data_IF_477744191281
#
_entry.id   IF_477744191281
#
_cell.length_a   1.000
_cell.length_b   1.000
_cell.length_c   1.000
_cell.angle_alpha   90.00
_cell.angle_beta   90.00
_cell.angle_gamma   90.00
#
_symmetry.space_group_name_H-M   'P 1'
#
loop_
_entity.id
_entity.type
_entity.pdbx_description
1 polymer ?
#
# COMPACT_ATOMS: atom_id res chain seq x y z
N UNK A 1 73.12 -29.19 -27.79
CA UNK A 1 72.30 -29.61 -26.48
C UNK A 1 70.99 -29.54 -26.56
N UNK A 2 69.90 -30.61 -26.07
CA UNK A 2 68.65 -30.99 -26.40
C UNK A 2 68.09 -30.22 -24.80
N UNK A 3 66.98 -29.44 -25.25
CA UNK A 3 65.64 -30.22 -24.31
C UNK A 3 64.69 -29.10 -24.66
N UNK A 4 63.57 -30.36 -25.35
CA UNK A 4 62.16 -30.44 -24.71
C UNK A 4 61.48 -29.73 -24.16
N UNK A 5 60.27 -29.42 -24.28
CA UNK A 5 58.93 -30.57 -24.66
C UNK A 5 57.64 -30.20 -25.10
N UNK A 6 56.86 -31.11 -25.71
CA UNK A 6 56.00 -31.05 -26.31
C UNK A 6 54.67 -30.00 -25.71
N UNK A 7 53.48 -29.50 -26.36
CA UNK A 7 52.77 -29.88 -27.45
C UNK A 7 51.01 -30.19 -26.81
N UNK A 8 50.16 -29.85 -27.70
CA UNK A 8 48.70 -30.40 -27.71
C UNK A 8 47.77 -29.58 -27.01
N UNK A 9 47.26 -28.81 -28.29
CA UNK A 9 45.32 -28.12 -28.14
C UNK A 9 44.58 -29.09 -27.40
N UNK A 10 43.64 -28.47 -27.08
CA UNK A 10 42.19 -29.09 -26.67
C UNK A 10 41.10 -28.09 -27.43
N UNK A 11 40.02 -29.03 -28.21
CA UNK A 11 39.08 -28.07 -28.78
C UNK A 11 37.70 -27.88 -27.65
N UNK A 12 37.21 -26.95 -28.22
CA UNK A 12 35.87 -26.24 -27.36
C UNK A 12 34.48 -27.12 -27.07
N UNK A 13 34.79 -27.79 -26.11
CA UNK A 13 33.62 -28.75 -25.79
C UNK A 13 32.16 -27.93 -25.41
N UNK A 14 31.19 -27.60 -26.06
CA UNK A 14 29.96 -26.94 -25.07
C UNK A 14 29.51 -28.02 -24.36
N UNK A 15 29.10 -27.51 -22.99
CA UNK A 15 28.35 -28.14 -22.25
C UNK A 15 27.57 -26.89 -21.37
N UNK A 16 26.02 -27.86 -21.69
CA UNK A 16 25.10 -27.43 -20.95
C UNK A 16 24.99 -27.88 -19.67
N UNK A 17 24.90 -27.11 -18.78
CA UNK A 17 24.47 -27.91 -17.29
C UNK A 17 23.71 -26.61 -16.26
N UNK A 18 22.43 -27.41 -16.49
CA UNK A 18 21.30 -26.88 -15.41
C UNK A 18 21.70 -27.51 -13.75
N UNK A 19 21.99 -26.54 -12.73
CA UNK A 19 22.03 -27.35 -11.62
C UNK A 19 21.34 -26.57 -10.84
N UNK A 20 20.52 -27.50 -10.14
CA UNK A 20 19.63 -27.43 -8.75
C UNK A 20 21.28 -27.13 -7.64
N UNK A 21 20.75 -26.26 -6.91
CA UNK A 21 21.59 -26.16 -5.69
C UNK A 21 21.01 -27.14 -4.59
N UNK A 22 21.75 -28.19 -4.48
CA UNK A 22 21.31 -28.82 -2.97
C UNK A 22 22.24 -28.49 -2.16
N UNK A 23 21.60 -27.57 -0.94
CA UNK A 23 21.98 -27.65 0.24
C UNK A 23 22.82 -28.11 1.11
N UNK A 24 23.89 -28.15 1.36
CA UNK A 24 25.28 -29.12 2.20
C UNK A 24 24.16 -29.27 3.27
N UNK A 25 23.95 -30.20 3.96
CA UNK A 25 23.63 -29.73 5.43
C UNK A 25 24.74 -29.31 6.79
N UNK A 26 24.14 -28.30 7.25
CA UNK A 26 25.38 -28.24 8.62
C UNK A 26 25.55 -26.25 8.74
N UNK A 27 25.76 -25.33 7.65
CA UNK A 27 25.72 -24.02 8.06
C UNK A 27 24.58 -23.53 7.71
N UNK A 28 24.47 -22.30 8.41
CA UNK A 28 23.39 -21.23 8.28
C UNK A 28 23.79 -20.38 7.00
N UNK A 29 24.11 -20.75 6.09
CA UNK A 29 24.06 -19.82 4.43
C UNK A 29 22.87 -18.76 5.17
N UNK A 30 23.18 -17.83 4.54
CA UNK A 30 22.55 -16.38 4.95
C UNK A 30 21.35 -16.27 3.93
N UNK A 31 20.29 -16.82 4.20
CA UNK A 31 19.37 -16.55 4.01
C UNK A 31 18.91 -15.12 4.36
N UNK A 32 18.94 -14.09 3.54
CA UNK A 32 18.05 -12.93 3.74
C UNK A 32 16.93 -13.45 4.49
N UNK A 33 16.66 -13.77 5.32
CA UNK A 33 15.34 -13.76 6.46
C UNK A 33 14.20 -12.98 5.40
N UNK A 34 13.92 -13.01 4.27
CA UNK A 34 12.59 -12.40 3.93
C UNK A 34 11.27 -13.12 4.81
N UNK A 35 10.98 -11.92 5.37
CA UNK A 35 10.38 -12.00 6.71
C UNK A 35 8.99 -12.46 6.13
N UNK A 36 8.49 -14.00 6.28
CA UNK A 36 7.06 -14.39 5.69
C UNK A 36 5.90 -13.41 5.97
N UNK A 37 5.52 -12.96 4.78
CA UNK A 37 4.22 -12.19 5.02
C UNK A 37 3.26 -12.56 6.08
N UNK A 38 2.97 -11.68 7.00
CA UNK A 38 1.60 -11.83 7.68
C UNK A 38 0.59 -12.63 6.80
N UNK A 39 0.30 -13.73 7.39
CA UNK A 39 -0.94 -14.83 6.55
C UNK A 39 -2.45 -13.81 6.00
N UNK A 40 -2.43 -13.31 7.62
CA UNK A 40 -4.04 -12.70 7.67
C UNK A 40 -3.83 -11.08 7.94
N UNK A 41 -4.59 -10.24 7.86
CA UNK A 41 -4.72 -9.06 8.16
C UNK A 41 -5.47 -8.40 9.56
N UNK A 42 -5.14 -8.33 9.94
CA UNK A 42 -5.84 -8.07 11.41
C UNK A 42 -7.37 -7.77 11.24
N UNK A 43 -8.71 -7.80 11.82
CA UNK A 43 -9.85 -7.41 11.84
C UNK A 43 -10.61 -6.99 10.61
N UNK A 44 -10.16 -7.98 9.48
CA UNK A 44 -10.32 -7.67 7.92
C UNK A 44 -9.58 -8.72 6.66
N UNK A 45 -10.13 -8.95 5.88
CA UNK A 45 -9.64 -9.33 4.63
C UNK A 45 -8.85 -7.87 3.81
N UNK A 46 -7.72 -8.25 2.96
CA UNK A 46 -7.48 -7.79 1.72
C UNK A 46 -5.57 -7.44 1.66
N UNK A 47 -5.39 -6.87 0.73
CA UNK A 47 -3.84 -6.88 0.15
C UNK A 47 -3.04 -5.94 1.36
N UNK A 48 -1.33 -5.51 1.53
CA UNK A 48 -0.51 -4.82 1.69
C UNK A 48 0.59 -4.86 0.87
N UNK A 49 0.78 -3.76 0.51
CA UNK A 49 2.47 -3.43 0.14
C UNK A 49 3.28 -2.28 0.93
N UNK A 50 4.26 -2.93 1.75
CA UNK A 50 5.25 -1.42 1.85
C UNK A 50 6.10 -0.97 1.31
N UNK A 51 6.45 0.53 1.30
CA UNK A 51 7.39 1.14 0.86
C UNK A 51 8.08 1.04 1.73
N UNK A 52 9.41 0.73 1.12
CA UNK A 52 10.77 0.90 1.99
C UNK A 52 11.38 2.19 1.68
N UNK A 53 10.74 3.15 2.68
CA UNK A 53 11.16 4.45 2.39
C UNK A 53 10.81 5.50 3.58
N UNK A 54 11.99 5.93 4.37
CA UNK A 54 11.62 7.29 5.20
C UNK A 54 11.42 8.42 4.94
N UNK A 55 11.04 8.67 3.80
CA UNK A 55 10.80 10.04 3.60
C UNK A 55 9.73 10.74 4.10
N UNK A 56 9.33 11.74 3.72
CA UNK A 56 8.17 12.66 4.45
C UNK A 56 6.76 13.19 3.69
N UNK A 57 7.04 12.91 2.86
CA UNK A 57 5.63 13.33 1.82
C UNK A 57 5.43 12.50 0.74
N UNK A 58 4.41 11.78 1.12
CA UNK A 58 4.05 10.30 0.11
C UNK A 58 3.18 11.14 -1.17
N UNK A 59 3.19 10.70 -2.51
CA UNK A 59 2.02 11.11 -3.28
C UNK A 59 1.89 9.72 -4.26
N UNK A 60 0.55 9.48 -4.62
CA UNK A 60 0.10 8.32 -5.76
C UNK A 60 -1.20 9.11 -6.14
N UNK A 61 -1.30 8.39 -7.21
CA UNK A 61 -3.23 8.35 -8.04
C UNK A 61 -3.43 7.11 -8.10
N UNK A 62 -5.04 7.61 -7.03
CA UNK A 62 -5.61 6.63 -6.58
C UNK A 62 -6.55 6.49 -7.42
N UNK A 63 -6.50 5.02 -8.55
CA UNK A 63 -7.39 4.89 -9.29
C UNK A 63 -8.69 3.96 -8.25
N UNK A 64 -9.43 4.60 -8.37
CA UNK A 64 -10.71 3.55 -7.61
C UNK A 64 -11.86 2.64 -8.23
N UNK A 65 -12.44 1.63 -7.95
CA UNK A 65 -13.03 1.03 -8.43
C UNK A 65 -14.36 1.68 -8.80
N UNK A 66 -14.44 0.55 -10.12
CA UNK A 66 -16.10 1.01 -10.39
C UNK A 66 -16.99 0.66 -10.11
N UNK A 67 -16.66 -0.88 -10.00
CA UNK A 67 -17.74 -1.97 -9.05
C UNK A 67 -16.98 -2.02 -7.74
N UNK A 68 -18.19 -2.09 -6.66
CA UNK A 68 -17.98 -2.39 -5.33
C UNK A 68 -18.82 -3.10 -5.34
N UNK A 69 -18.57 -4.61 -4.35
CA UNK A 69 -19.27 -5.58 -3.98
C UNK A 69 -19.13 -5.46 -2.24
N UNK A 70 -19.32 -4.88 -1.49
CA UNK A 70 -18.62 -5.17 -0.20
C UNK A 70 -20.42 -4.90 1.37
N UNK A 71 -20.20 -6.69 1.81
CA UNK A 71 -20.95 -6.44 2.72
C UNK A 71 -20.70 -7.17 4.03
N UNK A 72 -21.21 -6.58 5.45
CA UNK A 72 -20.77 -7.35 6.50
C UNK A 72 -18.96 -6.61 6.34
N UNK A 73 -19.05 -5.62 6.00
CA UNK A 73 -17.34 -4.66 6.22
C UNK A 73 -17.62 -3.82 5.63
N UNK A 74 -16.40 -2.45 5.62
CA UNK A 74 -16.49 -1.43 5.88
C UNK A 74 -14.96 -1.74 4.33
N UNK A 75 -15.12 -1.44 3.01
CA UNK A 75 -14.35 -1.21 2.33
C UNK A 75 -13.04 0.28 2.45
N UNK A 76 -12.18 0.28 2.84
CA UNK A 76 -10.82 1.14 2.74
C UNK A 76 -9.99 0.65 1.39
N UNK A 77 -9.38 1.97 1.17
CA UNK A 77 -8.33 2.28 0.20
C UNK A 77 -7.26 2.95 0.98
N UNK A 78 -6.13 2.70 1.37
CA UNK A 78 -5.21 3.76 2.03
C UNK A 78 -3.83 3.32 1.73
N UNK A 79 -3.25 4.99 2.16
CA UNK A 79 -1.57 4.48 2.50
C UNK A 79 -1.56 5.09 3.28
N UNK A 80 0.00 5.00 4.35
CA UNK A 80 0.05 5.50 5.83
C UNK A 80 1.85 4.71 5.88
N UNK A 81 1.86 4.85 7.32
CA UNK A 81 2.99 5.04 7.89
C UNK A 81 3.33 3.70 9.35
N UNK A 82 4.07 3.52 8.95
CA UNK A 82 5.32 2.91 10.31
C UNK A 82 6.02 3.86 10.90
N UNK A 83 5.89 4.28 11.81
CA UNK A 83 6.92 5.25 12.88
C UNK A 83 7.65 4.39 13.33
N UNK A 84 9.26 4.85 13.62
CA UNK A 84 9.90 4.03 14.71
C UNK A 84 9.93 4.19 15.62
N UNK A 85 8.83 4.91 16.29
CA UNK A 85 8.08 4.71 17.60
C UNK A 85 7.26 3.94 18.25
N UNK A 86 6.61 3.33 17.08
CA UNK A 86 5.55 1.80 16.82
C UNK A 86 4.15 2.66 16.63
N UNK A 87 4.16 4.07 16.32
CA UNK A 87 2.92 5.17 15.56
C UNK A 87 2.40 4.85 14.30
N UNK A 88 1.41 3.79 14.26
CA UNK A 88 0.99 3.07 12.92
C UNK A 88 -0.15 4.81 12.45
N UNK A 89 -0.14 4.89 11.10
CA UNK A 89 -1.18 5.36 10.53
C UNK A 89 -1.73 4.93 9.46
N UNK A 90 -3.06 5.41 8.97
CA UNK A 90 -4.14 4.77 7.67
C UNK A 90 -4.70 6.15 7.25
N UNK A 91 -4.22 6.35 6.31
CA UNK A 91 -4.57 8.09 5.59
C UNK A 91 -5.17 7.30 4.39
N UNK A 92 -6.37 8.02 3.82
CA UNK A 92 -6.78 7.21 2.86
C UNK A 92 -8.37 7.18 2.64
N UNK A 93 -9.17 6.47 1.87
CA UNK A 93 -10.38 6.58 1.80
C UNK A 93 -11.41 5.45 2.05
N UNK A 94 -12.51 5.48 2.77
CA UNK A 94 -13.13 4.39 2.98
C UNK A 94 -14.70 4.69 1.99
N UNK A 95 -15.31 3.54 2.01
CA UNK A 95 -16.41 3.36 0.87
C UNK A 95 -17.60 3.50 1.80
N UNK A 96 -18.59 4.89 1.66
CA UNK A 96 -19.90 4.86 1.81
C UNK A 96 -20.73 3.93 1.18
N UNK A 97 -21.47 3.03 1.70
CA UNK A 97 -22.57 1.62 1.39
C UNK A 97 -23.79 2.41 0.78
N UNK A 98 -24.17 3.56 1.65
CA UNK A 98 -25.36 4.55 2.04
C UNK A 98 -25.05 5.66 0.92
N UNK A 99 -24.62 6.15 0.37
CA UNK A 99 -23.77 7.16 -0.30
C UNK A 99 -23.31 6.67 -2.14
N UNK A 100 -22.79 5.58 -1.99
CA UNK A 100 -22.07 5.42 -3.21
C UNK A 100 -21.01 6.07 -3.21
N UNK A 101 -20.26 7.02 -2.57
CA UNK A 101 -19.19 7.31 -2.76
C UNK A 101 -17.68 7.04 -1.72
N UNK A 102 -16.55 7.06 -2.11
CA UNK A 102 -15.37 7.07 -1.41
C UNK A 102 -15.31 8.80 -0.66
N UNK A 103 -15.47 8.21 0.45
CA UNK A 103 -14.68 9.49 1.34
C UNK A 103 -13.67 9.38 2.37
N UNK A 104 -12.90 10.50 2.55
CA UNK A 104 -11.75 10.61 2.73
C UNK A 104 -11.77 9.82 4.47
N UNK A 105 -10.27 9.66 4.95
CA UNK A 105 -10.29 9.06 6.00
C UNK A 105 -8.65 9.12 6.74
N UNK A 106 -8.88 9.66 7.74
CA UNK A 106 -7.43 9.56 8.43
C UNK A 106 -7.44 9.32 9.85
N UNK A 107 -6.54 7.96 10.18
CA UNK A 107 -6.04 7.62 11.65
C UNK A 107 -4.22 7.82 12.34
N UNK A 108 -3.65 8.42 12.86
CA UNK A 108 -2.63 8.63 12.78
C UNK A 108 -2.69 8.12 14.77
N UNK A 109 -2.23 6.70 15.20
CA UNK A 109 -1.72 6.45 16.20
C UNK A 109 -2.82 6.60 17.17
N UNK A 110 -3.17 6.63 18.25
CA UNK A 110 -4.76 6.41 18.78
C UNK A 110 -5.51 8.12 18.30
N UNK A 111 -5.33 8.80 17.84
CA UNK A 111 -5.29 9.98 17.18
C UNK A 111 -6.45 9.62 16.19
N UNK A 112 -7.82 10.24 15.91
CA UNK A 112 -8.81 9.96 14.82
C UNK A 112 -9.68 11.41 14.79
N UNK A 113 -9.72 12.42 15.73
CA UNK A 113 -10.35 13.66 14.75
C UNK A 113 -9.80 14.20 14.04
N UNK A 114 -10.64 14.27 12.71
CA UNK A 114 -10.29 14.80 11.23
C UNK A 114 -10.65 16.25 11.87
N UNK A 115 -9.77 17.24 11.10
CA UNK A 115 -9.76 18.64 10.89
C UNK A 115 -9.86 18.65 9.39
N UNK A 116 -10.76 19.43 9.36
CA UNK A 116 -10.94 19.68 7.65
C UNK A 116 -10.44 20.98 7.47
N UNK A 117 -10.01 21.30 6.83
CA UNK A 117 -9.13 22.63 6.65
C UNK A 117 -9.73 22.90 5.09
N UNK A 118 -10.14 22.24 4.07
CA UNK A 118 -10.59 22.79 3.11
C UNK A 118 -11.70 21.89 2.29
N UNK A 119 -12.71 22.20 1.15
CA UNK A 119 -13.19 21.07 0.77
C UNK A 119 -14.38 19.91 1.18
N UNK A 120 -14.68 20.26 2.67
CA UNK A 120 -15.83 19.50 3.68
C UNK A 120 -17.24 19.34 2.61
N UNK A 121 -17.88 20.50 2.37
CA UNK A 121 -18.56 20.08 1.80
C UNK A 121 -18.86 19.70 0.20
N UNK A 122 -18.05 19.32 -0.45
CA UNK A 122 -17.75 19.06 -1.65
C UNK A 122 -17.24 17.08 -1.40
N UNK A 123 -16.90 16.70 -0.49
CA UNK A 123 -16.11 15.42 -0.34
C UNK A 123 -17.09 15.08 0.86
N UNK A 124 -17.30 15.06 2.39
CA UNK A 124 -17.81 14.79 2.90
C UNK A 124 -19.43 14.36 3.15
N UNK A 125 -20.23 13.96 4.26
CA UNK A 125 -21.57 13.65 4.53
C UNK A 125 -22.26 12.80 3.34
N UNK A 126 -23.16 13.26 2.47
CA UNK A 126 -23.98 12.73 1.24
C UNK A 126 -22.35 13.06 0.15
N UNK A 127 -21.64 13.69 0.14
CA UNK A 127 -20.81 13.18 -1.04
C UNK A 127 -19.58 12.89 -0.41
N UNK A 128 -18.75 12.61 -1.85
CA UNK A 128 -17.49 12.02 -1.92
C UNK A 128 -16.57 11.69 -3.66
N UNK A 129 -15.97 10.60 -3.45
CA UNK A 129 -15.62 10.89 -4.95
C UNK A 129 -15.98 9.93 -5.48
N UNK A 130 -16.24 9.80 -6.76
CA UNK A 130 -17.21 8.71 -7.22
C UNK A 130 -16.50 7.48 -7.60
N UNK A 131 -16.92 6.19 -7.85
CA UNK A 131 -17.10 5.36 -8.05
C UNK A 131 -15.89 5.56 -9.83
N UNK A 132 -14.96 4.61 -10.00
CA UNK A 132 -14.13 4.80 -10.88
C UNK A 132 -13.65 6.11 -11.31
N UNK A 133 -13.32 7.37 -10.73
CA UNK A 133 -12.29 8.31 -10.95
C UNK A 133 -11.38 8.18 -10.07
N UNK A 134 -9.91 9.10 -10.63
CA UNK A 134 -8.80 9.18 -10.05
C UNK A 134 -8.73 10.21 -8.85
N UNK A 135 -8.01 9.99 -8.22
CA UNK A 135 -7.94 10.64 -6.85
C UNK A 135 -6.19 10.87 -7.04
N UNK A 136 -5.68 12.11 -6.60
CA UNK A 136 -4.60 12.42 -6.70
C UNK A 136 -4.28 12.39 -5.00
N UNK A 137 -3.46 11.93 -4.66
CA UNK A 137 -3.08 11.91 -2.96
C UNK A 137 -1.96 12.40 -2.99
N UNK A 138 -2.23 12.97 -1.93
CA UNK A 138 -0.80 13.86 -1.28
C UNK A 138 -0.59 13.54 0.75
N UNK A 139 0.57 12.70 0.96
CA UNK A 139 0.67 12.94 2.79
C UNK A 139 1.79 13.34 2.86
N UNK A 140 1.95 14.53 4.04
CA UNK A 140 2.47 15.10 4.71
C UNK A 140 2.42 14.10 5.99
N UNK A 141 3.79 13.22 6.34
CA UNK A 141 3.81 13.00 7.88
C UNK A 141 3.79 13.66 8.53
N UNK A 142 3.99 15.23 8.73
CA UNK A 142 4.76 16.02 9.76
C UNK A 142 4.57 17.65 8.78
N UNK A 143 3.77 18.45 9.15
CA UNK A 143 3.63 19.92 8.27
C UNK A 143 3.44 20.66 9.67
N UNK A 144 4.16 21.37 10.00
CA UNK A 144 4.04 21.83 11.47
C UNK A 144 3.29 21.75 12.67
N UNK A 145 3.80 20.18 12.64
CA UNK A 145 3.32 19.19 13.81
C UNK A 145 2.01 18.35 13.77
N UNK A 146 1.67 18.92 12.72
CA UNK A 146 0.18 18.20 11.93
C UNK A 146 -0.07 17.19 10.69
N UNK A 147 -0.06 15.59 11.23
CA UNK A 147 0.09 15.02 9.76
C UNK A 147 -1.14 15.53 8.81
N UNK A 148 -1.21 15.84 7.73
CA UNK A 148 -1.93 16.43 6.74
C UNK A 148 -1.90 15.62 5.54
N UNK A 149 -3.23 15.48 5.18
CA UNK A 149 -3.28 15.18 3.61
C UNK A 149 -4.55 15.63 2.89
N UNK A 150 -3.67 15.56 1.13
CA UNK A 150 -4.55 16.59 0.54
C UNK A 150 -4.99 15.35 -0.38
N UNK A 151 -6.38 15.38 -0.75
CA UNK A 151 -7.06 14.50 -2.03
C UNK A 151 -7.47 15.56 -3.06
N UNK A 152 -7.53 15.75 -4.03
CA UNK A 152 -7.99 16.20 -5.26
C UNK A 152 -8.59 15.02 -6.47
N UNK A 153 -9.67 15.57 -7.05
CA UNK A 153 -10.43 14.41 -7.71
C UNK A 153 -11.66 14.89 -8.12
N UNK A 154 -12.52 14.05 -8.40
CA UNK A 154 -14.44 14.22 -8.50
C UNK A 154 -15.34 14.03 -7.77
N UNK A 155 -16.15 14.73 -7.16
CA UNK A 155 -16.93 13.96 -6.49
C UNK A 155 -18.51 13.47 -7.32
N UNK A 156 -19.43 13.21 -6.51
CA UNK A 156 -20.67 12.61 -7.00
C UNK A 156 -21.74 13.64 -8.33
N UNK A 157 -21.50 14.55 -7.73
CA UNK A 157 -22.19 15.66 -8.48
C UNK A 157 -21.38 16.28 -9.91
N UNK A 158 -20.11 15.67 -10.03
CA UNK A 158 -18.99 16.38 -11.22
C UNK A 158 -18.10 17.37 -10.24
N UNK A 159 -18.49 18.04 -9.63
CA UNK A 159 -17.18 19.11 -9.22
C UNK A 159 -16.23 18.12 -8.79
N UNK A 160 -14.79 19.09 -9.28
CA UNK A 160 -13.40 18.23 -9.58
C UNK A 160 -12.68 19.51 -8.68
N UNK A 161 -12.23 19.35 -7.49
CA UNK A 161 -11.63 19.57 -6.26
C UNK A 161 -10.69 19.41 -5.46
N UNK A 162 -10.19 20.04 -4.51
CA UNK A 162 -9.70 19.11 -3.61
C UNK A 162 -10.57 19.38 -2.00
N UNK A 163 -9.95 18.40 -1.46
CA UNK A 163 -10.34 18.57 0.04
C UNK A 163 -9.02 18.56 1.05
N UNK A 164 -9.10 19.10 2.24
CA UNK A 164 -7.47 19.11 3.16
C UNK A 164 -7.79 19.00 4.30
N UNK A 165 -6.96 17.46 4.86
CA UNK A 165 -7.52 16.72 6.22
C UNK A 165 -6.35 17.44 7.12
N UNK A 166 -6.38 17.17 8.22
CA UNK A 166 -5.66 16.98 9.28
C UNK A 166 -6.26 16.50 10.69
N UNK A 167 -4.47 15.64 11.03
CA UNK A 167 -5.14 15.06 12.87
C UNK A 167 -3.93 15.69 13.00
N UNK A 168 -4.00 16.62 14.16
CA UNK A 168 -3.58 18.15 14.60
C UNK A 168 -2.78 17.20 16.23
N UNK A 169 -1.87 17.77 16.07
CA UNK A 169 -0.48 17.45 17.22
C UNK A 169 0.07 16.21 17.41
N UNK A 170 0.03 15.48 15.94
CA UNK A 170 0.64 13.77 15.77
C UNK A 170 2.65 14.04 16.01
N UNK A 171 3.45 14.88 15.58
CA UNK A 171 4.58 15.36 15.74
C UNK A 171 5.12 14.15 15.18
N UNK A 172 4.80 13.79 14.25
CA UNK A 172 5.65 12.60 13.71
C UNK A 172 6.96 12.59 13.00
N UNK A 173 8.15 11.98 13.92
CA UNK A 173 9.01 12.31 13.06
C UNK A 173 10.07 11.26 12.52
N UNK A 174 10.43 10.19 12.75
CA UNK A 174 11.17 9.47 11.65
C UNK A 174 10.49 7.86 11.48
N UNK A 175 10.37 7.61 10.28
CA UNK A 175 9.47 6.64 10.26
C UNK A 175 10.06 5.40 9.82
N UNK A 176 10.02 4.27 9.92
CA UNK A 176 10.35 2.88 9.73
C UNK A 176 9.76 2.51 8.46
N UNK A 177 8.79 2.62 7.59
CA UNK A 177 8.20 2.48 6.24
C UNK A 177 7.38 3.17 5.95
N UNK A 178 6.56 3.06 4.79
CA UNK A 178 5.45 3.72 4.21
C UNK A 178 4.36 2.60 4.13
N UNK A 179 3.17 2.36 3.78
CA UNK A 179 2.39 1.30 3.55
C UNK A 179 1.33 1.80 2.53
N UNK A 180 0.89 1.14 1.45
CA UNK A 180 -0.81 0.88 0.94
C UNK A 180 -1.45 -0.86 1.05
N UNK A 181 -2.62 -0.69 1.34
CA UNK A 181 -3.18 -1.07 1.26
C UNK A 181 -4.58 -1.25 0.38
N UNK A 182 -5.55 -2.09 0.57
CA UNK A 182 -6.81 -2.03 -0.04
C UNK A 182 -7.48 -3.01 0.73
N UNK A 183 -8.42 -3.09 1.68
CA UNK A 183 -9.17 -3.72 2.28
C UNK A 183 -10.82 -3.76 2.86
N UNK A 184 -11.16 -4.80 3.22
CA UNK A 184 -12.31 -5.07 4.17
C UNK A 184 -12.70 -4.96 5.20
N UNK A 185 -12.67 -4.11 6.12
CA UNK A 185 -12.65 -4.63 7.54
C UNK A 185 -13.61 -4.40 8.52
N UNK A 186 -13.50 -5.05 9.40
CA UNK A 186 -14.55 -5.13 10.58
C UNK A 186 -13.86 -4.90 11.75
N UNK A 187 -15.36 -4.69 12.53
CA UNK A 187 -14.85 -3.85 14.33
C UNK A 187 -14.32 -5.39 15.08
N UNK A 188 -14.97 -6.61 15.48
CA UNK A 188 -14.38 -7.78 15.67
C UNK A 188 -13.45 -8.66 14.94
N UNK A 189 -12.70 -9.65 15.43
CA UNK A 189 -12.35 -10.57 14.44
C UNK A 189 -13.38 -11.71 14.09
N UNK A 190 -14.21 -11.91 15.18
CA UNK A 190 -15.10 -13.00 14.77
C UNK A 190 -15.84 -12.51 13.61
N UNK A 191 -15.99 -11.39 13.19
CA UNK A 191 -16.97 -11.17 11.80
C UNK A 191 -16.48 -11.55 10.76
N UNK A 192 -15.16 -11.83 10.57
CA UNK A 192 -14.53 -12.37 9.06
C UNK A 192 -14.84 -12.70 8.47
N UNK A 193 -15.34 -14.32 8.57
CA UNK A 193 -16.60 -15.34 7.76
C UNK A 193 -17.17 -14.57 7.33
N UNK A 194 -18.30 -14.03 7.81
CA UNK A 194 -19.05 -13.19 6.93
C UNK A 194 -18.79 -12.24 6.34
N UNK A 195 -17.70 -11.59 5.78
CA UNK A 195 -17.16 -10.54 5.07
C UNK A 195 -17.33 -11.08 3.32
N UNK A 196 -18.09 -10.61 2.84
CA UNK A 196 -17.91 -10.34 1.26
C UNK A 196 -17.72 -9.28 0.65
N UNK A 197 -16.63 -9.32 0.02
CA UNK A 197 -16.15 -8.16 -1.05
C UNK A 197 -15.65 -8.51 -2.31
N UNK A 198 -15.74 -7.66 -3.43
CA UNK A 198 -15.23 -7.98 -4.43
C UNK A 198 -14.93 -6.57 -4.95
N UNK A 199 -13.67 -5.87 -5.27
CA UNK A 199 -13.29 -4.77 -5.46
C UNK A 199 -11.55 -4.75 -5.69
N UNK A 200 -11.31 -3.58 -6.67
CA UNK A 200 -9.84 -3.19 -6.97
C UNK A 200 -9.45 -2.17 -6.75
N UNK A 201 -8.34 -1.59 -6.55
CA UNK A 201 -7.57 -0.31 -6.47
C UNK A 201 -6.41 -0.52 -7.02
N UNK A 202 -5.89 0.63 -8.00
CA UNK A 202 -4.81 0.89 -7.95
C UNK A 202 -3.92 2.24 -7.61
N UNK A 203 -2.93 1.87 -6.97
CA UNK A 203 -2.14 2.88 -6.67
C UNK A 203 -0.72 3.38 -7.26
N UNK A 204 -0.98 4.64 -8.64
CA UNK A 204 -0.19 4.56 -9.52
C UNK A 204 0.76 5.75 -8.67
N UNK A 205 1.60 5.74 -9.92
CA UNK A 205 3.08 6.87 -9.69
C UNK A 205 3.24 7.23 -8.77
N UNK A 206 3.94 6.27 -7.26
CA UNK A 206 4.10 6.33 -6.15
C UNK A 206 5.50 6.65 -6.12
N UNK A 207 5.19 7.91 -5.13
CA UNK A 207 6.64 8.90 -4.72
C UNK A 207 6.91 9.43 -3.22
N UNK A 208 7.60 9.10 -2.68
CA UNK A 208 8.25 9.62 -1.41
C UNK A 208 9.64 10.33 -1.71
N UNK A 209 8.87 11.69 -1.19
CA UNK A 209 9.98 12.79 -1.39
C UNK A 209 10.30 13.21 -2.91
N UNK A 210 9.42 12.98 -3.57
CA UNK A 210 9.78 12.93 -5.13
C UNK A 210 10.74 12.14 -5.73
N UNK A 211 10.93 10.87 -4.65
CA UNK A 211 11.65 9.78 -5.79
C UNK A 211 10.82 8.35 -5.78
N UNK A 212 10.98 8.26 -6.78
CA UNK A 212 9.64 6.75 -7.30
C UNK A 212 9.94 5.76 -6.00
N UNK A 213 9.05 5.02 -5.38
CA UNK A 213 9.38 3.95 -4.93
C UNK A 213 8.06 2.80 -5.43
N UNK A 214 9.28 1.71 -5.72
CA UNK A 214 8.54 0.09 -5.67
C UNK A 214 7.79 -0.11 -4.74
N UNK A 215 6.72 -0.60 -4.61
CA UNK A 215 5.34 -1.55 -3.57
C UNK A 215 6.62 -2.77 -3.51
N UNK A 216 6.26 -3.10 -2.31
CA UNK A 216 7.14 -4.90 -2.06
C UNK A 216 5.85 -5.41 -1.38
N UNK A 217 5.24 -6.84 -1.69
CA UNK A 217 4.33 -7.05 -1.94
C UNK A 217 4.41 -7.50 0.01
N UNK A 218 3.54 -7.46 0.78
CA UNK A 218 3.03 -8.25 1.96
C UNK A 218 2.02 -9.24 2.24
N UNK A 219 0.90 -9.05 2.97
CA UNK A 219 -0.16 -9.47 3.19
C UNK A 219 -1.09 -9.83 2.13
N UNK A 220 -1.40 -11.19 1.72
CA UNK A 220 -2.61 -11.39 0.16
C UNK A 220 -3.95 -12.00 1.32
N UNK A 221 -4.49 -11.66 1.89
CA UNK A 221 -5.26 -12.06 2.70
C UNK A 221 -6.69 -11.99 1.60
N UNK A 222 -7.38 -12.77 0.94
CA UNK A 222 -8.44 -12.67 0.39
C UNK A 222 -8.12 -11.99 -0.98
N UNK A 223 -6.95 -11.60 -1.32
CA UNK A 223 -6.69 -10.45 -2.04
C UNK A 223 -5.15 -10.73 -2.83
N UNK A 224 -5.18 -10.07 -4.31
CA UNK A 224 -4.15 -9.80 -5.14
C UNK A 224 -3.25 -9.00 -5.18
N UNK A 225 -1.59 -8.99 -4.56
CA UNK A 225 -1.29 -7.28 -4.72
C UNK A 225 -0.60 -7.92 -6.16
N UNK A 226 -0.29 -6.84 -6.64
CA UNK A 226 0.67 -6.63 -7.88
C UNK A 226 1.31 -5.38 -8.48
N UNK A 227 2.68 -5.47 -7.95
CA UNK A 227 3.30 -4.10 -8.12
C UNK A 227 3.89 -4.31 -9.18
N UNK A 228 4.48 -3.00 -10.17
CA UNK A 228 4.80 -2.92 -11.22
C UNK A 228 5.23 -1.52 -11.51
N UNK A 229 6.95 -1.70 -11.23
CA UNK A 229 7.60 -0.19 -10.83
C UNK A 229 7.26 0.29 -10.07
N UNK A 230 6.56 2.17 -9.81
CA UNK A 230 6.06 2.59 -8.47
C UNK A 230 4.33 2.57 -8.45
N UNK A 231 4.13 1.21 -9.20
CA UNK A 231 2.72 0.98 -9.04
C UNK A 231 2.17 -0.49 -8.36
N UNK A 232 0.50 -0.13 -7.94
CA UNK A 232 0.74 -1.27 -7.67
C UNK A 232 -1.04 -1.36 -7.35
N UNK A 233 -1.31 -2.60 -7.93
CA UNK A 233 -2.78 -3.03 -8.00
C UNK A 233 -3.41 -3.64 -6.99
N UNK A 234 -4.08 -4.02 -5.97
CA UNK A 234 -4.74 -4.62 -4.86
C UNK A 234 -6.09 -5.09 -5.42
N UNK A 235 -6.37 -6.39 -5.63
CA UNK A 235 -7.76 -6.97 -6.00
C UNK A 235 -8.18 -7.73 -4.75
N UNK A 236 -9.11 -7.17 -3.92
CA UNK A 236 -9.99 -7.96 -2.83
C UNK A 236 -10.67 -8.56 -3.38
N UNK A 237 -10.91 -9.96 -2.68
CA UNK A 237 -11.98 -11.27 -3.49
C UNK A 237 -12.52 -12.04 -2.50
N UNK A 238 -13.59 -12.12 -2.04
CA UNK A 238 -14.00 -13.30 -0.90
C UNK A 238 -15.74 -13.53 -0.93
#
# INVERSE_FOLDING_TARGET
MLKKWLMASAASAAVLFGTFSSGIPGLPGAGAQVAEAASKLPKGIGGRAYLNSTGSIFTAKIQLPSNIEVANATAYIYSGFSAKNGTESDIGLQYSTTYKVWKPLMKVGSKNEEMYIEGKEQFTYTKGFRPGSTVQMTIYKNLNGNTRATFWGTNNDGYTGRIIMEIQGTNISTLLRWKTLATAAVSSESQRDAIRANFSAAFNGITIDNKAVTPVVDTQDFATVVPSGNNVTISVKK
#
